data_IF_916804051011
#
_entry.id   IF_916804051011
#
_cell.length_a   1.000
_cell.length_b   1.000
_cell.length_c   1.000
_cell.angle_alpha   90.00
_cell.angle_beta   90.00
_cell.angle_gamma   90.00
#
_symmetry.space_group_name_H-M   'P 1'
#
loop_
_entity.id
_entity.type
_entity.pdbx_description
1 polymer ?
#
# COMPACT_ATOMS: atom_id res chain seq x y z
N UNK A 1 -34.19 9.49 44.73
CA UNK A 1 -35.09 9.66 43.25
C UNK A 1 -35.49 11.52 42.41
N UNK A 2 -35.80 11.75 43.39
CA UNK A 2 -36.41 13.53 42.71
C UNK A 2 -35.01 13.96 42.27
N UNK A 3 -33.68 14.76 42.97
CA UNK A 3 -32.80 14.96 43.13
C UNK A 3 -32.11 14.67 41.75
N UNK A 4 -32.33 13.41 41.18
CA UNK A 4 -31.44 12.51 40.53
C UNK A 4 -32.05 13.37 38.62
N UNK A 5 -33.26 13.40 39.06
CA UNK A 5 -34.66 14.00 37.91
C UNK A 5 -33.75 15.24 37.39
N UNK A 6 -34.08 16.38 38.50
CA UNK A 6 -34.06 17.79 38.63
C UNK A 6 -32.50 17.94 37.91
N UNK A 7 -31.30 17.02 38.66
CA UNK A 7 -30.06 17.09 37.71
C UNK A 7 -30.23 16.67 36.22
N UNK A 8 -30.68 15.75 35.96
CA UNK A 8 -31.10 14.84 34.49
C UNK A 8 -31.49 16.45 33.59
N UNK A 9 -32.89 16.91 34.14
CA UNK A 9 -33.48 17.71 33.45
C UNK A 9 -32.57 19.33 33.26
N UNK A 10 -31.40 19.51 34.25
CA UNK A 10 -30.94 20.90 34.02
C UNK A 10 -29.60 20.25 33.01
N UNK A 11 -29.02 19.66 33.00
CA UNK A 11 -28.10 18.95 32.17
C UNK A 11 -28.46 18.75 30.64
N UNK A 12 -29.71 18.20 30.50
CA UNK A 12 -30.97 17.74 29.55
C UNK A 12 -29.89 18.42 28.39
N UNK A 13 -30.11 19.56 28.06
CA UNK A 13 -29.57 20.84 27.28
C UNK A 13 -28.05 20.38 27.08
N UNK A 14 -27.22 20.14 27.80
CA UNK A 14 -25.91 20.20 28.14
C UNK A 14 -25.72 19.18 27.12
N UNK A 15 -25.96 17.71 27.75
CA UNK A 15 -25.93 16.23 26.78
C UNK A 15 -26.46 16.23 25.47
N UNK A 16 -27.25 16.98 24.94
CA UNK A 16 -27.65 17.16 23.76
C UNK A 16 -26.95 18.20 22.68
N UNK A 17 -26.41 19.21 23.25
CA UNK A 17 -25.25 19.70 23.05
C UNK A 17 -23.91 19.05 22.59
N UNK A 18 -23.53 19.05 23.90
CA UNK A 18 -22.20 17.59 23.62
C UNK A 18 -22.50 16.41 22.66
N UNK A 19 -23.40 15.76 22.72
CA UNK A 19 -23.90 14.82 22.19
C UNK A 19 -24.04 15.00 20.35
N UNK A 20 -24.86 16.19 20.08
CA UNK A 20 -24.70 16.60 18.87
C UNK A 20 -23.23 17.23 18.25
N UNK A 21 -22.33 17.91 19.04
CA UNK A 21 -21.12 18.25 18.81
C UNK A 21 -20.09 16.74 18.43
N UNK A 22 -20.51 15.87 19.51
CA UNK A 22 -19.32 14.21 19.44
C UNK A 22 -20.07 13.77 17.95
N UNK A 23 -21.31 13.66 17.10
CA UNK A 23 -21.87 13.13 16.16
C UNK A 23 -21.63 13.80 15.10
N UNK A 24 -21.11 15.28 15.04
CA UNK A 24 -21.18 16.00 14.44
C UNK A 24 -19.50 15.66 13.74
N UNK A 25 -18.28 15.79 15.15
CA UNK A 25 -17.24 15.68 14.60
C UNK A 25 -16.84 13.66 14.44
N UNK A 26 -17.59 12.86 14.71
CA UNK A 26 -17.74 11.60 14.95
C UNK A 26 -17.05 10.94 13.52
N UNK A 27 -17.70 11.57 12.09
CA UNK A 27 -16.78 11.36 11.05
C UNK A 27 -15.53 11.57 10.65
N UNK A 28 -15.19 13.01 11.55
CA UNK A 28 -13.70 13.68 10.80
C UNK A 28 -13.32 12.84 12.04
N UNK A 29 -13.45 12.44 13.20
CA UNK A 29 -12.69 11.55 14.28
C UNK A 29 -12.16 10.29 13.86
N UNK A 30 -13.32 9.82 13.19
CA UNK A 30 -13.33 8.32 12.60
C UNK A 30 -12.27 7.59 12.08
N UNK A 31 -11.63 8.73 11.25
CA UNK A 31 -10.11 7.99 10.27
C UNK A 31 -9.22 7.71 11.85
N UNK A 32 -8.93 9.04 12.36
CA UNK A 32 -7.77 8.81 13.34
C UNK A 32 -8.09 7.91 14.67
N UNK A 33 -9.51 7.50 15.41
CA UNK A 33 -9.94 6.15 15.67
C UNK A 33 -9.39 4.79 15.36
N UNK A 34 -9.33 4.76 14.15
CA UNK A 34 -9.13 3.39 13.42
C UNK A 34 -7.67 3.08 13.11
N UNK A 35 -6.64 4.55 12.51
CA UNK A 35 -5.48 4.29 12.77
C UNK A 35 -5.05 4.27 14.31
N UNK A 36 -5.52 4.71 15.30
CA UNK A 36 -4.67 4.68 16.74
C UNK A 36 -5.03 3.14 17.04
N UNK A 37 -6.27 2.90 16.49
CA UNK A 37 -6.71 1.11 16.85
C UNK A 37 -5.54 0.21 16.33
N UNK A 38 -5.65 0.47 15.00
CA UNK A 38 -4.95 -0.16 14.01
C UNK A 38 -3.49 -0.67 14.16
N UNK A 39 -2.85 0.46 14.54
CA UNK A 39 -1.40 0.78 15.37
C UNK A 39 -1.26 0.37 16.35
N UNK A 40 -2.05 0.11 17.54
CA UNK A 40 -1.90 -0.60 18.98
C UNK A 40 -2.22 -2.31 18.49
N UNK A 41 -3.02 -2.64 17.42
CA UNK A 41 -3.25 -4.18 16.92
C UNK A 41 -2.20 -4.45 16.49
N UNK A 42 -1.70 -3.89 15.37
CA UNK A 42 -0.57 -3.92 14.54
C UNK A 42 1.03 -4.35 15.69
N UNK A 43 1.08 -3.41 16.89
CA UNK A 43 1.91 -3.70 17.85
C UNK A 43 1.86 -4.56 18.81
N UNK A 44 0.31 -4.60 19.10
CA UNK A 44 0.08 -6.22 19.83
C UNK A 44 0.41 -7.41 19.52
N UNK A 45 0.09 -7.90 18.32
CA UNK A 45 0.13 -8.99 17.20
C UNK A 45 1.24 -9.10 17.48
N UNK A 46 2.73 -9.13 16.93
CA UNK A 46 3.93 -9.77 17.30
C UNK A 46 4.86 -9.86 18.70
N UNK A 47 3.88 -9.20 19.58
CA UNK A 47 4.03 -9.20 21.19
C UNK A 47 3.73 -10.26 21.30
N UNK A 48 2.39 -10.58 21.18
CA UNK A 48 1.37 -12.15 21.40
C UNK A 48 1.97 -12.75 20.60
N UNK A 49 2.52 -12.70 19.65
CA UNK A 49 3.13 -14.03 18.75
C UNK A 49 4.64 -14.43 19.38
N UNK A 50 5.50 -13.20 19.88
CA UNK A 50 6.82 -13.53 20.64
C UNK A 50 6.27 -14.49 21.40
N UNK A 51 5.51 -13.70 22.76
CA UNK A 51 5.04 -14.53 24.04
C UNK A 51 4.61 -16.30 23.49
N UNK A 52 3.78 -16.48 22.96
CA UNK A 52 3.60 -17.71 22.27
C UNK A 52 4.69 -18.72 22.14
N UNK A 53 5.46 -17.74 21.43
CA UNK A 53 6.93 -18.84 20.96
C UNK A 53 7.77 -18.94 21.92
N UNK A 54 7.65 -17.92 22.91
CA UNK A 54 8.72 -18.01 23.96
C UNK A 54 8.29 -18.92 24.74
N UNK A 55 6.44 -18.53 25.43
CA UNK A 55 6.13 -19.83 26.16
C UNK A 55 6.15 -21.56 25.41
N UNK A 56 6.09 -22.09 24.14
CA UNK A 56 6.42 -23.16 23.23
C UNK A 56 7.84 -23.56 23.44
N UNK A 57 8.64 -22.54 23.26
CA UNK A 57 9.95 -22.90 23.63
C UNK A 57 10.02 -23.50 25.23
N UNK A 58 9.42 -22.53 26.03
CA UNK A 58 9.59 -22.92 27.40
C UNK A 58 8.98 -24.09 27.72
N UNK A 59 8.04 -24.04 27.48
CA UNK A 59 7.51 -25.57 27.79
C UNK A 59 8.09 -26.70 27.24
N UNK A 60 8.70 -26.26 26.32
CA UNK A 60 9.29 -27.90 25.67
C UNK A 60 10.46 -27.91 26.14
N UNK A 61 11.02 -26.78 26.69
CA UNK A 61 12.84 -27.04 27.42
C UNK A 61 12.11 -27.62 29.36
N UNK A 62 10.45 -27.38 29.47
CA UNK A 62 10.23 -28.21 30.64
C UNK A 62 10.23 -29.07 30.46
N UNK A 63 9.43 -29.81 29.19
CA UNK A 63 9.39 -31.22 29.41
C UNK A 63 10.96 -31.84 28.81
N UNK A 64 11.52 -31.34 28.14
CA UNK A 64 13.13 -32.17 28.07
C UNK A 64 13.81 -31.82 29.52
N UNK A 65 13.54 -31.21 30.15
CA UNK A 65 13.86 -30.83 31.90
C UNK A 65 13.59 -31.71 32.54
N UNK A 66 12.07 -32.28 32.23
CA UNK A 66 11.79 -33.35 33.12
C UNK A 66 11.91 -34.78 32.13
N UNK A 67 12.59 -34.96 31.13
CA UNK A 67 13.22 -35.93 30.82
C UNK A 67 14.55 -36.00 30.91
N UNK A 68 15.52 -34.96 31.82
CA UNK A 68 16.73 -34.79 32.00
C UNK A 68 17.17 -34.22 32.94
N UNK A 69 16.19 -34.86 33.70
CA UNK A 69 16.61 -34.38 35.51
C UNK A 69 17.69 -35.77 36.52
N UNK A 70 18.65 -35.84 35.88
CA UNK A 70 19.40 -36.62 35.99
C UNK A 70 20.63 -35.47 36.04
N UNK A 71 21.24 -35.58 37.71
CA UNK A 71 22.70 -34.71 37.79
C UNK A 71 22.63 -33.35 37.08
N UNK A 72 22.39 -32.25 38.64
CA UNK A 72 23.54 -31.49 39.78
C UNK A 72 24.33 -31.09 38.82
N UNK A 73 25.02 -29.36 39.08
CA UNK A 73 25.05 -29.07 40.79
C UNK A 73 25.45 -27.57 39.94
N UNK A 74 24.82 -26.01 40.51
CA UNK A 74 25.38 -25.38 41.47
C UNK A 74 26.33 -24.39 40.30
N UNK A 75 26.54 -23.13 40.49
CA UNK A 75 26.47 -22.11 41.62
C UNK A 75 27.03 -20.96 40.56
N UNK A 76 25.88 -19.97 41.07
CA UNK A 76 26.71 -18.70 40.54
C UNK A 76 27.43 -17.68 41.95
N UNK A 77 28.12 -16.99 41.15
CA UNK A 77 28.40 -15.63 42.55
C UNK A 77 29.23 -14.70 41.71
N UNK A 78 29.08 -12.97 42.08
CA UNK A 78 29.38 -11.95 41.54
C UNK A 78 30.69 -11.51 41.68
N UNK A 79 31.30 -10.26 41.35
CA UNK A 79 31.97 -9.02 41.69
C UNK A 79 33.46 -9.01 41.79
N UNK A 80 33.80 -7.77 41.27
CA UNK A 80 34.85 -6.49 41.26
C UNK A 80 36.53 -6.92 41.11
N UNK A 81 36.61 -5.96 40.02
CA UNK A 81 37.85 -5.06 40.15
C UNK A 81 39.38 -4.54 40.62
N UNK A 82 40.23 -4.95 39.92
CA UNK A 82 41.64 -4.20 39.95
C UNK A 82 42.59 -5.03 40.96
N UNK A 83 43.92 -5.54 40.62
CA UNK A 83 44.99 -3.99 39.63
C UNK A 83 46.01 -4.61 39.52
N UNK A 84 46.91 -4.13 38.66
CA UNK A 84 48.49 -4.09 37.99
C UNK A 84 49.03 -4.66 37.46
N UNK A 85 49.29 -5.33 36.16
CA UNK A 85 50.76 -4.97 35.94
C UNK A 85 52.07 -6.55 35.78
N UNK A 86 52.15 -6.15 34.34
CA UNK A 86 53.55 -6.78 34.07
C UNK A 86 53.52 -8.24 32.98
N UNK A 87 53.84 -8.58 32.35
CA UNK A 87 54.61 -8.04 30.48
C UNK A 87 54.51 -8.52 29.26
N UNK A 88 55.08 -8.05 28.64
CA UNK A 88 55.57 -8.92 26.95
C UNK A 88 54.53 -9.29 26.40
N UNK A 89 54.45 -8.21 25.00
CA UNK A 89 55.00 -9.29 23.79
C UNK A 89 53.68 -8.81 22.61
N UNK A 90 54.24 -7.87 21.46
CA UNK A 90 54.01 -7.73 20.25
C UNK A 90 52.79 -7.80 19.91
N UNK A 91 52.27 -6.46 18.93
CA UNK A 91 53.02 -6.31 18.01
C UNK A 91 51.47 -5.17 16.84
N UNK A 92 51.80 -3.96 17.00
CA UNK A 92 51.71 -2.56 15.84
C UNK A 92 50.15 -3.11 15.51
N UNK A 93 49.35 -1.79 15.80
CA UNK A 93 48.75 -0.97 14.54
C UNK A 93 48.31 0.38 14.62
N UNK A 94 48.77 1.31 14.19
CA UNK A 94 48.32 2.40 14.37
C UNK A 94 46.98 3.05 13.65
N UNK A 95 46.06 3.69 14.36
CA UNK A 95 45.50 4.79 13.93
C UNK A 95 45.43 5.40 12.65
N UNK A 96 43.86 5.30 12.29
CA UNK A 96 43.22 6.41 11.35
C UNK A 96 44.00 7.23 10.80
N UNK A 97 43.08 7.95 9.52
CA UNK A 97 42.54 9.38 9.02
C UNK A 97 41.80 8.71 7.90
N UNK A 98 40.61 9.40 7.80
CA UNK A 98 39.77 9.76 6.91
C UNK A 98 40.50 10.39 5.71
N UNK A 99 40.05 10.07 4.55
CA UNK A 99 40.25 11.47 3.27
C UNK A 99 39.73 10.71 2.09
N UNK A 100 39.02 11.32 1.55
CA UNK A 100 38.44 11.18 -0.02
C UNK A 100 39.40 10.14 -0.91
N UNK A 101 37.96 9.51 -2.06
CA UNK A 101 38.21 9.60 -2.97
C UNK A 101 37.19 9.13 -4.01
N UNK A 102 36.21 10.15 -4.43
CA UNK A 102 35.28 9.72 -5.65
C UNK A 102 36.18 9.54 -6.88
N UNK A 103 35.77 8.94 -7.98
CA UNK A 103 36.42 8.90 -9.27
C UNK A 103 37.18 7.59 -9.26
N UNK A 104 36.56 5.94 -9.47
CA UNK A 104 37.19 5.36 -10.13
C UNK A 104 35.89 3.96 -9.37
N UNK A 105 34.79 4.30 -10.65
CA UNK A 105 34.22 2.97 -11.46
C UNK A 105 32.91 3.04 -12.46
N UNK A 106 33.77 4.09 -13.88
CA UNK A 106 33.03 4.07 -14.86
C UNK A 106 33.68 3.32 -15.87
N UNK A 107 33.44 2.32 -16.99
CA UNK A 107 33.83 1.49 -17.67
C UNK A 107 33.77 -0.01 -16.76
N UNK A 108 33.08 -0.39 -17.17
CA UNK A 108 32.85 -2.23 -17.40
C UNK A 108 31.20 -2.87 -17.12
N UNK A 109 30.25 -2.78 -18.08
CA UNK A 109 29.37 -3.88 -17.45
C UNK A 109 27.61 -3.28 -17.02
N UNK A 110 27.79 -1.79 -18.10
CA UNK A 110 25.98 -1.52 -17.53
C UNK A 110 25.17 -2.13 -18.43
N UNK A 111 25.17 -2.91 -19.09
CA UNK A 111 23.73 -3.08 -20.59
C UNK A 111 22.70 -4.02 -19.31
N UNK A 112 23.35 -5.20 -19.05
CA UNK A 112 22.69 -6.68 -19.08
C UNK A 112 21.63 -6.04 -17.67
N UNK A 113 22.11 -5.02 -16.38
CA UNK A 113 21.36 -5.24 -15.08
C UNK A 113 20.14 -3.94 -15.58
N UNK A 114 20.67 -3.12 -16.16
CA UNK A 114 19.56 -1.64 -16.73
C UNK A 114 18.62 -2.15 -17.77
N UNK A 115 18.31 -3.29 -18.61
CA UNK A 115 17.72 -3.60 -19.23
C UNK A 115 16.42 -4.75 -18.27
N UNK A 116 17.47 -5.35 -17.26
CA UNK A 116 16.35 -6.56 -16.94
C UNK A 116 15.26 -5.09 -15.59
N UNK A 117 16.06 -4.88 -14.94
CA UNK A 117 14.96 -3.64 -14.54
C UNK A 117 14.28 -2.28 -14.96
N UNK A 118 14.09 -2.47 -16.30
CA UNK A 118 13.65 -1.68 -17.36
C UNK A 118 12.46 -2.49 -17.72
N UNK A 119 12.59 -3.85 -17.50
CA UNK A 119 12.18 -4.92 -18.41
C UNK A 119 11.02 -5.25 -16.99
N UNK A 120 11.89 -5.55 -15.77
CA UNK A 120 10.66 -5.40 -14.50
C UNK A 120 9.98 -4.57 -14.34
N UNK A 121 10.24 -3.26 -14.40
CA UNK A 121 9.26 -2.30 -14.27
C UNK A 121 7.99 -1.99 -15.25
N UNK A 122 8.24 -2.51 -16.56
CA UNK A 122 7.68 -2.52 -17.53
C UNK A 122 6.43 -3.52 -17.32
N UNK A 123 7.17 -4.61 -17.22
CA UNK A 123 6.03 -5.89 -16.67
C UNK A 123 5.09 -5.26 -15.76
N UNK A 124 5.63 -4.79 -14.95
CA UNK A 124 5.33 -4.43 -13.19
C UNK A 124 3.74 -3.45 -13.89
N UNK A 125 4.06 -2.23 -14.86
CA UNK A 125 3.21 -1.01 -14.88
C UNK A 125 2.21 -1.94 -15.95
N UNK A 126 2.70 -3.20 -16.84
CA UNK A 126 1.32 -3.60 -17.58
C UNK A 126 1.10 -4.94 -16.60
N UNK A 127 0.93 -5.39 -15.82
CA UNK A 127 0.62 -6.26 -14.50
C UNK A 127 -0.45 -5.05 -13.76
N UNK A 128 -0.04 -4.08 -13.70
CA UNK A 128 -1.48 -2.94 -13.14
C UNK A 128 -2.52 -2.85 -13.72
N UNK A 129 -2.06 -1.86 -15.35
CA UNK A 129 -3.14 -1.77 -16.34
C UNK A 129 -3.74 -3.03 -16.26
N UNK A 130 -3.42 -4.33 -16.39
CA UNK A 130 -4.25 -5.62 -16.85
C UNK A 130 -5.47 -5.54 -15.42
N UNK A 131 -4.83 -5.58 -14.14
CA UNK A 131 -5.44 -5.81 -12.62
C UNK A 131 -6.44 -4.52 -13.04
N UNK A 132 -5.95 -3.12 -13.17
CA UNK A 132 -7.04 -2.14 -13.02
C UNK A 132 -8.10 -2.44 -14.10
N UNK A 133 -8.06 -2.52 -15.25
CA UNK A 133 -9.19 -3.32 -16.16
C UNK A 133 -10.19 -4.34 -15.62
N UNK A 134 -9.50 -5.49 -15.05
CA UNK A 134 -10.48 -6.48 -14.42
C UNK A 134 -11.28 -5.85 -13.34
N UNK A 135 -10.53 -5.39 -12.35
CA UNK A 135 -11.00 -4.70 -10.72
C UNK A 135 -11.73 -3.93 -11.33
N UNK A 136 -12.13 -2.40 -12.16
CA UNK A 136 -12.74 -1.69 -12.20
C UNK A 136 -13.19 -0.99 -13.97
N UNK A 137 -11.99 -1.42 -14.54
CA UNK A 137 -11.94 -0.52 -15.61
C UNK A 137 -13.54 -1.34 -16.86
N UNK A 138 -13.52 -2.39 -16.41
CA UNK A 138 -13.86 -3.40 -17.68
C UNK A 138 -15.79 -2.66 -17.12
N UNK A 139 -15.85 -2.79 -16.19
CA UNK A 139 -17.56 -2.14 -15.42
C UNK A 139 -17.66 -0.83 -16.16
N UNK A 140 -16.78 -0.03 -15.69
CA UNK A 140 -17.08 1.46 -15.32
C UNK A 140 -17.29 1.76 -17.42
N UNK A 141 -16.38 1.11 -18.26
CA UNK A 141 -16.34 1.14 -19.26
C UNK A 141 -17.70 0.83 -19.99
N UNK A 142 -18.15 -0.26 -19.73
CA UNK A 142 -19.00 -1.12 -19.87
C UNK A 142 -20.73 0.24 -19.62
N UNK A 143 -20.28 0.40 -18.12
CA UNK A 143 -21.36 1.46 -18.06
C UNK A 143 -21.75 2.42 -18.69
N UNK A 144 -20.29 3.09 -19.26
CA UNK A 144 -20.40 4.53 -19.74
C UNK A 144 -20.87 4.03 -21.14
N UNK A 145 -20.92 2.88 -21.86
CA UNK A 145 -21.21 2.03 -22.92
C UNK A 145 -22.51 2.15 -23.28
N UNK A 146 -23.09 1.57 -22.11
CA UNK A 146 -24.75 1.01 -21.99
C UNK A 146 -25.57 3.01 -21.83
N UNK A 147 -24.65 3.69 -21.05
CA UNK A 147 -25.52 4.84 -20.97
C UNK A 147 -25.63 6.05 -22.03
N UNK A 148 -24.40 5.93 -23.05
CA UNK A 148 -23.96 6.31 -24.24
C UNK A 148 -24.63 5.75 -25.55
N UNK A 149 -25.19 4.43 -25.45
CA UNK A 149 -26.03 4.09 -26.26
C UNK A 149 -27.84 4.50 -26.07
N UNK A 150 -28.05 4.41 -25.23
CA UNK A 150 -29.23 5.17 -24.62
C UNK A 150 -29.67 6.38 -25.12
N UNK A 151 -28.33 6.69 -25.64
CA UNK A 151 -28.37 8.63 -26.86
C UNK A 151 -27.92 8.30 -27.95
N UNK A 152 -28.14 7.24 -29.00
CA UNK A 152 -27.34 7.19 -30.00
C UNK A 152 -25.80 7.33 -30.21
N UNK A 153 -24.77 6.98 -28.97
CA UNK A 153 -23.34 7.78 -29.40
C UNK A 153 -22.90 6.30 -29.19
N UNK A 154 -21.99 5.98 -30.08
CA UNK A 154 -21.37 4.37 -29.91
C UNK A 154 -19.87 4.64 -30.11
N UNK A 155 -19.02 6.54 -29.30
CA UNK A 155 -17.90 6.04 -29.35
C UNK A 155 -17.88 7.74 -28.50
N UNK A 156 -16.46 7.27 -27.83
CA UNK A 156 -15.75 8.37 -26.64
C UNK A 156 -14.29 8.11 -27.08
N UNK A 157 -13.98 9.06 -26.22
CA UNK A 157 -12.23 9.67 -26.37
C UNK A 157 -12.12 9.66 -25.00
N UNK A 158 -10.54 8.81 -24.20
CA UNK A 158 -10.35 8.98 -22.83
C UNK A 158 -8.73 9.47 -22.81
N UNK A 159 -8.47 10.86 -22.56
CA UNK A 159 -7.97 11.35 -21.89
C UNK A 159 -6.71 10.39 -21.31
N UNK A 160 -4.91 11.05 -21.35
CA UNK A 160 -4.49 10.73 -20.04
C UNK A 160 -4.52 10.83 -18.30
N UNK A 161 -5.64 11.81 -18.77
CA UNK A 161 -5.91 11.65 -17.04
C UNK A 161 -7.22 10.76 -16.87
N UNK A 162 -7.48 10.10 -17.75
CA UNK A 162 -8.85 9.43 -17.41
C UNK A 162 -10.57 10.01 -18.01
N UNK A 163 -10.26 10.99 -18.71
CA UNK A 163 -11.31 12.28 -18.72
C UNK A 163 -12.09 11.56 -20.42
N UNK A 164 -12.96 11.23 -19.84
CA UNK A 164 -14.06 10.57 -21.40
C UNK A 164 -14.69 11.23 -21.92
N UNK A 165 -14.21 11.70 -23.24
CA UNK A 165 -15.29 12.77 -23.83
C UNK A 165 -15.65 12.42 -25.25
N UNK A 166 -17.46 12.84 -25.64
CA UNK A 166 -18.10 12.44 -26.36
C UNK A 166 -17.61 13.91 -27.53
N UNK A 167 -17.14 13.53 -28.79
CA UNK A 167 -17.56 14.91 -29.82
C UNK A 167 -18.72 15.50 -29.72
N UNK A 168 -19.23 16.15 -29.89
CA UNK A 168 -20.03 17.72 -30.13
C UNK A 168 -20.16 18.62 -31.00
N UNK A 169 -20.20 18.08 -32.33
CA UNK A 169 -20.17 18.98 -33.56
C UNK A 169 -18.12 20.17 -33.44
N UNK A 170 -18.49 20.90 -33.07
CA UNK A 170 -16.79 21.21 -32.94
C UNK A 170 -16.48 20.85 -31.28
N UNK A 171 -16.84 20.48 -30.64
CA UNK A 171 -16.86 20.50 -29.31
C UNK A 171 -16.64 18.92 -28.69
N UNK A 172 -16.08 19.54 -27.38
CA UNK A 172 -16.02 17.79 -26.79
C UNK A 172 -16.53 18.29 -25.16
N UNK A 173 -17.78 17.17 -25.15
CA UNK A 173 -18.64 17.08 -24.18
C UNK A 173 -18.10 16.17 -23.42
N UNK A 174 -17.73 16.29 -22.03
CA UNK A 174 -17.25 15.11 -20.69
C UNK A 174 -18.92 14.39 -20.46
N UNK A 175 -18.34 13.52 -20.50
CA UNK A 175 -19.57 12.05 -20.53
C UNK A 175 -18.86 11.14 -18.92
N UNK A 176 -17.88 11.02 -18.70
CA UNK A 176 -17.15 10.75 -17.34
C UNK A 176 -15.88 10.83 -16.94
N UNK A 177 -15.07 10.10 -16.17
CA UNK A 177 -14.21 9.83 -15.22
C UNK A 177 -13.53 8.39 -15.07
N UNK A 178 -12.71 7.81 -15.78
CA UNK A 178 -11.97 6.40 -15.23
C UNK A 178 -10.79 7.25 -14.52
N UNK A 179 -10.78 6.75 -12.96
CA UNK A 179 -9.93 6.95 -11.84
C UNK A 179 -8.91 6.18 -12.03
N UNK A 180 -7.37 6.52 -12.24
CA UNK A 180 -6.10 5.97 -12.42
C UNK A 180 -6.12 5.39 -13.31
N UNK A 181 -6.71 5.51 -14.43
CA UNK A 181 -6.52 5.50 -15.53
C UNK A 181 -4.88 4.95 -16.24
N UNK A 182 -4.91 3.75 -16.93
CA UNK A 182 -3.00 3.30 -17.09
C UNK A 182 -2.77 3.86 -19.21
N UNK A 183 -2.69 5.19 -18.51
CA UNK A 183 -2.13 5.98 -20.05
C UNK A 183 -1.33 5.25 -21.04
N UNK A 184 -0.40 4.79 -20.19
CA UNK A 184 1.35 4.57 -20.58
C UNK A 184 0.64 3.18 -21.11
N UNK A 185 0.37 2.08 -20.92
CA UNK A 185 -0.29 0.80 -21.22
C UNK A 185 -0.95 0.52 -21.89
N UNK A 186 -1.43 1.83 -22.70
CA UNK A 186 -2.69 1.61 -23.80
C UNK A 186 -2.75 0.52 -25.10
N UNK A 187 -1.44 -0.02 -25.08
CA UNK A 187 -1.15 -0.87 -25.66
C UNK A 187 -1.76 -2.43 -25.82
N UNK A 188 -2.30 -2.96 -23.49
CA UNK A 188 -2.17 -3.78 -23.77
C UNK A 188 -3.80 -3.78 -23.35
N UNK A 189 -3.96 -2.40 -22.90
CA UNK A 189 -5.71 -2.43 -22.53
C UNK A 189 -6.62 -2.31 -23.78
N UNK A 190 -5.77 -1.96 -24.93
CA UNK A 190 -6.50 -2.33 -26.30
C UNK A 190 -6.95 -3.83 -26.95
N UNK A 191 -5.81 -4.14 -26.28
CA UNK A 191 -6.53 -6.16 -26.01
C UNK A 191 -7.41 -6.75 -25.56
N UNK A 192 -7.70 -5.86 -24.03
CA UNK A 192 -8.74 -6.36 -23.43
C UNK A 192 -9.84 -5.97 -23.99
N UNK A 193 -9.84 -4.52 -24.14
CA UNK A 193 -11.01 -4.01 -24.62
C UNK A 193 -11.63 -4.75 -25.92
N UNK A 194 -10.58 -4.92 -26.63
CA UNK A 194 -11.25 -5.85 -28.07
C UNK A 194 -11.40 -7.23 -27.72
N UNK A 195 -10.89 -7.64 -26.93
CA UNK A 195 -11.67 -9.24 -26.20
C UNK A 195 -13.19 -9.23 -25.44
N UNK A 196 -13.65 -7.94 -25.37
CA UNK A 196 -14.50 -7.40 -25.10
C UNK A 196 -15.55 -6.57 -25.72
N UNK A 197 -15.40 -6.55 -26.79
CA UNK A 197 -15.80 -6.34 -28.16
C UNK A 197 -15.81 -4.58 -28.14
N UNK A 198 -14.88 -4.22 -27.34
CA UNK A 198 -15.11 -2.46 -27.77
C UNK A 198 -13.60 -2.41 -29.06
N UNK A 199 -14.00 -1.59 -29.97
CA UNK A 199 -12.72 -1.13 -30.71
C UNK A 199 -12.31 -0.26 -30.09
N UNK A 200 -10.75 -0.41 -30.18
CA UNK A 200 -10.09 0.57 -29.42
C UNK A 200 -8.64 0.96 -29.61
N UNK A 201 -8.69 2.52 -30.67
CA UNK A 201 -7.18 2.94 -31.26
C UNK A 201 -6.98 3.85 -30.52
N UNK A 202 -5.66 3.98 -30.68
CA UNK A 202 -5.06 5.32 -29.73
C UNK A 202 -4.51 6.79 -30.85
N UNK A 203 -4.90 7.51 -30.88
CA UNK A 203 -4.89 8.54 -31.64
C UNK A 203 -4.58 10.11 -31.00
N UNK A 204 -3.16 10.05 -30.97
CA UNK A 204 -2.06 11.19 -30.11
C UNK A 204 -2.06 10.84 -28.60
N UNK A 205 -2.14 11.43 -27.60
CA UNK A 205 -2.75 11.49 -26.55
C UNK A 205 -3.79 10.63 -25.88
N UNK A 206 -5.12 10.65 -26.80
CA UNK A 206 -6.44 10.27 -26.34
C UNK A 206 -6.47 8.59 -26.67
N UNK A 207 -7.14 7.49 -26.14
CA UNK A 207 -7.62 6.74 -26.71
C UNK A 207 -8.90 6.40 -27.12
N UNK A 208 -9.03 6.11 -28.55
CA UNK A 208 -10.71 6.20 -29.04
C UNK A 208 -10.91 4.83 -28.40
N UNK A 209 -12.66 4.93 -28.16
CA UNK A 209 -13.38 4.17 -27.92
C UNK A 209 -14.38 3.95 -29.17
N UNK A 210 -15.03 2.93 -29.90
CA UNK A 210 -16.18 2.61 -30.56
C UNK A 210 -17.14 1.60 -30.64
N UNK A 211 -17.66 1.45 -31.04
CA UNK A 211 -18.88 0.00 -30.68
C UNK A 211 -19.84 -0.20 -31.82
N UNK A 212 -19.66 -1.40 -32.17
CA UNK A 212 -20.96 -1.74 -33.66
C UNK A 212 -20.54 -1.48 -34.47
N UNK A 213 -21.27 -2.18 -35.78
CA UNK A 213 -21.24 -2.58 -37.20
C UNK A 213 -20.61 -0.88 -37.82
N UNK A 214 -19.19 -0.18 -37.88
CA UNK A 214 -18.57 0.32 -38.76
C UNK A 214 -19.61 0.29 -39.95
N UNK A 215 -20.36 1.47 -40.29
CA UNK A 215 -21.06 1.57 -41.56
C UNK A 215 -20.18 1.94 -42.73
N UNK A 216 -19.75 1.08 -43.36
CA UNK A 216 -18.73 1.02 -44.69
C UNK A 216 -19.86 2.29 -45.60
#
# INVERSE_FOLDING_TARGET
>A
MEALKRLAEKYKWLCILTGGIGFFLSPFLWPFFLMIIFQSLSLAAPIIVAAFIIKTVREEKKDEQKSNNGSKQTESTDFDTSKDVSDRGNSAYQKAEKADLSERYQKEGTQPLKESYMQHEKSEAECKAVVWYQMEGKERIQNLKVKLEKTGIRQFSISPEGVCCVPEGKYFRRVGMLRAFPAHETKILIQYLHKDHIHAVKKGKYLWLSWGKERK
#
